data_IF_209373469794
#
_entry.id   IF_209373469794
#
_cell.length_a   1.000
_cell.length_b   1.000
_cell.length_c   1.000
_cell.angle_alpha   90.00
_cell.angle_beta   90.00
_cell.angle_gamma   90.00
#
_symmetry.space_group_name_H-M   'P 1'
#
loop_
_entity.id
_entity.type
_entity.pdbx_description
1 polymer ?
#
# COMPACT_ATOMS: atom_id res chain seq x y z
N UNK A 1 -12.88 -0.33 -5.66
CA UNK A 1 -11.75 0.97 -6.34
C UNK A 1 -11.25 0.30 -7.80
N UNK A 2 -11.31 1.18 -8.69
CA UNK A 2 -10.89 1.15 -10.40
C UNK A 2 -9.27 0.53 -10.25
N UNK A 3 -8.56 0.36 -11.83
CA UNK A 3 -7.31 0.41 -12.00
C UNK A 3 -6.03 1.99 -11.00
N UNK A 4 -5.08 0.95 -11.08
CA UNK A 4 -3.80 1.77 -10.91
C UNK A 4 -4.15 2.67 -9.18
N UNK A 5 -5.33 2.26 -8.25
CA UNK A 5 -5.46 3.02 -7.02
C UNK A 5 -4.53 2.90 -6.83
N UNK A 6 -3.86 4.24 -5.71
CA UNK A 6 -2.21 4.12 -5.29
C UNK A 6 -1.13 3.88 -6.00
N UNK A 7 -1.28 4.46 -7.37
CA UNK A 7 -0.64 4.51 -7.93
C UNK A 7 0.56 5.50 -7.51
N UNK A 8 1.86 5.17 -7.29
CA UNK A 8 2.77 6.59 -6.90
C UNK A 8 2.47 6.83 -5.35
N UNK A 9 1.90 6.26 -4.67
CA UNK A 9 1.80 6.74 -2.77
C UNK A 9 3.21 6.46 -2.37
N UNK A 10 3.07 7.99 -1.91
CA UNK A 10 4.09 8.40 -1.29
C UNK A 10 4.43 8.34 -0.03
N UNK A 11 3.06 7.82 0.91
CA UNK A 11 2.53 8.04 2.08
C UNK A 11 1.72 7.82 2.62
N UNK A 12 1.05 7.97 3.99
CA UNK A 12 -0.56 7.79 4.11
C UNK A 12 -1.34 6.13 3.98
N UNK A 13 -2.17 6.38 4.27
CA UNK A 13 -3.13 5.33 4.59
C UNK A 13 -4.39 5.14 4.11
N UNK A 14 -4.63 4.04 3.19
CA UNK A 14 -6.25 4.06 2.24
C UNK A 14 -6.55 2.56 2.76
N UNK A 15 -8.16 3.20 3.36
CA UNK A 15 -9.09 1.85 3.53
C UNK A 15 -10.12 1.52 2.63
N UNK A 16 -10.30 0.33 2.05
CA UNK A 16 -10.73 -0.15 0.97
C UNK A 16 -11.57 -1.13 1.53
N UNK A 17 -12.94 -0.44 1.93
CA UNK A 17 -14.30 -2.05 2.43
C UNK A 17 -14.83 -2.87 1.36
N UNK A 18 -14.32 -2.51 0.07
CA UNK A 18 -14.55 -3.64 -0.82
C UNK A 18 -13.92 -3.92 -1.87
N UNK A 19 -13.75 -4.04 -3.19
CA UNK A 19 -12.73 -4.75 -3.99
C UNK A 19 -11.91 -3.61 -4.56
N UNK A 20 -10.75 -4.03 -4.88
CA UNK A 20 -9.86 -3.57 -5.65
C UNK A 20 -9.17 -3.94 -6.89
N UNK A 21 -9.10 -2.64 -8.26
CA UNK A 21 -8.93 -3.13 -9.11
C UNK A 21 -7.34 -3.68 -9.55
N UNK A 22 -7.30 -3.42 -10.98
CA UNK A 22 -5.69 -4.02 -11.51
C UNK A 22 -4.99 -2.99 -11.07
N UNK A 23 -3.72 -3.51 -10.74
CA UNK A 23 -2.46 -3.08 -10.70
C UNK A 23 -2.22 -1.79 -9.18
N UNK A 24 -2.84 -2.33 -8.10
CA UNK A 24 -3.22 -1.46 -7.12
C UNK A 24 -2.07 -1.32 -6.13
N UNK A 25 -1.67 -0.17 -6.26
CA UNK A 25 -0.34 0.07 -5.69
C UNK A 25 0.93 0.25 -6.46
N UNK A 26 0.53 0.39 -7.36
CA UNK A 26 1.74 0.39 -8.37
C UNK A 26 2.81 1.64 -8.44
N UNK A 27 3.99 1.09 -8.50
CA UNK A 27 4.99 1.86 -8.05
C UNK A 27 4.72 2.92 -7.07
N UNK A 28 4.45 2.16 -5.60
CA UNK A 28 4.26 2.82 -4.54
C UNK A 28 5.81 3.11 -3.92
N UNK A 29 5.77 4.09 -3.44
CA UNK A 29 7.12 4.28 -2.46
C UNK A 29 6.92 4.31 -1.30
N UNK A 30 6.00 4.56 -0.71
CA UNK A 30 5.50 4.39 1.37
C UNK A 30 4.37 4.14 1.26
N UNK A 31 3.95 4.24 2.27
CA UNK A 31 1.94 4.21 2.76
C UNK A 31 1.29 2.64 2.86
N UNK A 32 0.51 2.49 3.31
CA UNK A 32 -0.16 1.59 3.70
C UNK A 32 -1.93 1.24 3.38
N UNK A 33 -2.08 -0.01 2.11
CA UNK A 33 -3.91 0.01 1.94
C UNK A 33 -4.71 -1.60 2.70
N UNK A 34 -5.34 -0.76 3.18
CA UNK A 34 -5.81 -1.96 3.44
C UNK A 34 -7.35 -2.34 2.60
N UNK A 35 -7.62 -3.53 1.69
CA UNK A 35 -8.86 -4.47 1.00
C UNK A 35 -9.54 -5.26 1.82
N UNK A 36 -10.85 -5.06 2.08
CA UNK A 36 -11.58 -5.65 2.53
C UNK A 36 -12.40 -6.48 1.59
N UNK A 37 -12.31 -6.33 -0.18
CA UNK A 37 -13.03 -6.99 -0.74
C UNK A 37 -11.76 -7.70 -1.69
N UNK A 38 -11.86 -8.48 -2.82
CA UNK A 38 -10.76 -8.77 -3.36
C UNK A 38 -10.09 -7.89 -4.42
N UNK A 39 -8.54 -8.05 -4.22
CA UNK A 39 -7.59 -7.97 -5.49
C UNK A 39 -7.19 -8.29 -6.76
N UNK A 40 -7.85 -7.74 -7.35
CA UNK A 40 -7.59 -8.03 -8.97
C UNK A 40 -5.90 -8.52 -9.33
N UNK A 41 -4.65 -7.63 -8.91
CA UNK A 41 -3.35 -7.78 -9.33
C UNK A 41 -3.06 -6.29 -8.25
N UNK A 42 -1.69 -6.77 -7.75
CA UNK A 42 -0.91 -5.59 -6.99
C UNK A 42 -0.29 -5.28 -8.26
N UNK A 43 0.42 -4.39 -8.30
CA UNK A 43 1.31 -3.40 -9.01
C UNK A 43 3.02 -4.28 -8.65
N UNK A 44 3.54 -3.64 -9.45
CA UNK A 44 5.26 -3.88 -9.54
C UNK A 44 5.50 -3.81 -7.75
N UNK A 45 5.64 -2.60 -7.50
CA UNK A 45 5.68 -2.56 -5.72
C UNK A 45 5.31 -2.73 -4.71
N UNK A 46 4.10 -3.35 -4.91
CA UNK A 46 3.17 -3.60 -4.00
C UNK A 46 3.29 -4.48 -3.29
N UNK A 47 3.49 -5.17 -2.30
CA UNK A 47 3.25 -6.81 -1.86
C UNK A 47 2.43 -6.33 -0.44
N UNK A 48 1.77 -7.94 -0.20
CA UNK A 48 1.41 -8.34 1.07
C UNK A 48 2.06 -8.09 2.38
N UNK A 49 1.78 -7.48 3.50
CA UNK A 49 1.78 -7.17 4.73
C UNK A 49 1.19 -7.84 5.57
N UNK A 50 2.01 -8.11 6.52
CA UNK A 50 1.30 -8.57 8.35
C UNK A 50 0.31 -7.93 8.97
N UNK A 51 -0.98 -7.49 8.83
CA UNK A 51 -2.12 -7.11 9.70
C UNK A 51 -0.99 -7.25 11.17
N UNK A 52 -1.37 -5.88 11.96
CA UNK A 52 -1.23 -5.65 13.51
C UNK A 52 -2.56 -5.89 14.37
N UNK A 53 -2.30 -6.06 15.66
CA UNK A 53 -3.87 -5.37 16.00
C UNK A 53 -3.83 -4.32 16.47
N UNK A 54 -2.27 -3.05 16.37
CA UNK A 54 -2.76 -2.28 16.74
C UNK A 54 -3.24 -1.59 15.53
N UNK A 55 -2.98 -1.65 14.08
CA UNK A 55 -3.74 -1.25 13.12
C UNK A 55 -4.97 -1.27 12.85
N UNK A 56 -5.54 -2.77 13.37
CA UNK A 56 -6.45 -2.90 13.70
C UNK A 56 -7.82 -2.43 14.53
N UNK A 57 -7.13 -2.34 15.70
CA UNK A 57 -7.62 -1.16 16.51
C UNK A 57 -8.16 0.08 15.81
N UNK A 58 -6.87 0.91 15.17
CA UNK A 58 -6.79 1.98 14.44
C UNK A 58 -7.84 1.90 13.17
N UNK A 59 -8.30 0.79 12.61
CA UNK A 59 -9.17 1.04 11.61
C UNK A 59 -10.19 0.79 12.35
N UNK A 60 -10.58 0.37 13.38
CA UNK A 60 -12.12 -0.25 13.80
C UNK A 60 -12.39 1.71 14.08
N UNK A 61 -11.35 2.53 15.80
CA UNK A 61 -11.80 3.29 16.10
C UNK A 61 -11.97 4.11 14.66
N UNK A 62 -11.52 4.43 13.70
CA UNK A 62 -11.28 5.36 12.27
C UNK A 62 -12.83 4.92 11.40
N UNK A 63 -13.14 3.83 11.16
CA UNK A 63 -14.45 3.32 10.66
C UNK A 63 -15.83 3.68 11.71
N UNK A 64 -15.62 3.68 12.96
CA UNK A 64 -16.54 3.76 13.49
C UNK A 64 -17.09 5.40 13.75
N UNK A 65 -16.13 6.00 13.39
CA UNK A 65 -16.17 8.04 13.47
C UNK A 65 -17.39 8.36 11.99
N UNK A 66 -17.50 7.15 11.40
CA UNK A 66 -18.05 7.31 10.04
C UNK A 66 -18.80 6.51 10.20
N UNK A 67 -19.65 5.51 10.95
CA UNK A 67 -20.63 5.13 10.96
C UNK A 67 -20.19 3.32 10.20
N UNK A 68 -19.04 3.32 9.76
CA UNK A 68 -19.06 2.23 8.91
C UNK A 68 -18.31 1.17 9.64
N UNK A 69 -18.06 -0.17 8.85
CA UNK A 69 -17.52 -1.06 9.53
C UNK A 69 -16.60 -1.99 8.42
N UNK A 70 -15.92 -3.11 8.46
CA UNK A 70 -15.39 -3.42 7.48
C UNK A 70 -16.06 -5.36 7.00
N UNK A 71 -16.64 -5.39 5.93
CA UNK A 71 -17.25 -6.20 5.60
C UNK A 71 -16.97 -7.92 6.35
N UNK A 72 -15.60 -8.14 6.69
CA UNK A 72 -15.52 -9.42 6.93
C UNK A 72 -14.58 -9.31 8.30
N UNK A 73 -14.90 -7.94 9.38
CA UNK A 73 -13.91 -7.81 10.29
C UNK A 73 -12.68 -7.24 9.47
N UNK A 74 -12.21 -6.26 10.83
CA UNK A 74 -10.91 -5.27 10.62
C UNK A 74 -9.92 -6.52 10.14
N UNK A 75 -9.71 -7.37 11.12
CA UNK A 75 -8.34 -7.78 11.19
C UNK A 75 -8.80 -8.94 9.88
N UNK A 76 -9.37 -9.40 9.26
CA UNK A 76 -8.97 -10.00 8.00
C UNK A 76 -9.09 -9.09 6.67
N UNK A 77 -8.45 -7.63 7.01
CA UNK A 77 -8.42 -6.70 5.93
C UNK A 77 -6.83 -7.26 5.27
N UNK A 78 -6.96 -7.05 4.15
CA UNK A 78 -5.74 -7.47 3.21
C UNK A 78 -4.99 -6.32 2.83
N UNK A 79 -3.60 -5.95 3.70
CA UNK A 79 -2.48 -4.91 3.87
C UNK A 79 -1.42 -5.23 2.77
N UNK A 80 -1.68 -4.16 2.24
CA UNK A 80 -0.41 -4.22 1.28
C UNK A 80 0.46 -2.71 1.30
N UNK A 81 1.43 -2.88 1.28
CA UNK A 81 2.84 -2.05 1.66
C UNK A 81 3.79 -1.98 0.65
N UNK A 82 4.94 -1.09 0.21
CA UNK A 82 5.53 -1.14 -0.40
C UNK A 82 6.95 -2.43 -0.41
N UNK A 83 7.20 -2.49 -1.67
CA UNK A 83 8.34 -3.84 -1.46
C UNK A 83 9.12 -3.37 -1.80
N UNK A 84 9.68 -1.68 -2.24
CA UNK A 84 10.69 -1.18 -2.53
C UNK A 84 11.55 -1.63 -3.67
N UNK A 85 11.27 -2.74 -4.19
CA UNK A 85 11.92 -3.16 -5.36
C UNK A 85 12.33 -1.94 -6.84
N UNK A 86 11.69 -0.54 -6.84
CA UNK A 86 11.93 0.14 -7.93
C UNK A 86 13.07 1.35 -6.71
N UNK A 87 13.66 1.16 -5.44
CA UNK A 87 14.20 1.77 -4.59
C UNK A 87 15.50 1.81 -5.11
N UNK A 88 16.04 2.24 -6.28
CA UNK A 88 17.05 2.86 -7.19
C UNK A 88 18.29 3.91 -6.22
N UNK A 89 18.84 3.59 -5.43
CA UNK A 89 20.02 4.34 -4.53
C UNK A 89 21.40 4.10 -5.48
N UNK A 90 21.70 5.05 -5.90
CA UNK A 90 22.80 5.03 -6.75
C UNK A 90 23.80 5.18 -5.43
N UNK A 91 24.85 3.86 -5.04
CA UNK A 91 25.98 3.42 -4.24
C UNK A 91 27.12 4.29 -4.61
N UNK A 92 27.11 5.09 -5.56
CA UNK A 92 28.96 5.72 -5.70
C UNK A 92 28.16 7.62 -5.02
N UNK A 93 28.59 7.83 -4.53
CA UNK A 93 28.97 9.54 -4.44
C UNK A 93 29.39 10.07 -6.06
N UNK A 94 28.93 11.31 -6.04
CA UNK A 94 29.04 12.24 -6.86
C UNK A 94 30.45 12.03 -7.53
N UNK A 95 31.49 11.84 -6.77
CA UNK A 95 33.13 12.04 -6.77
C UNK A 95 33.60 10.84 -7.07
N UNK A 96 32.63 9.75 -6.97
CA UNK A 96 33.08 8.04 -7.75
C UNK A 96 32.40 7.97 -8.79
N UNK A 97 31.47 8.78 -9.05
CA UNK A 97 31.02 8.23 -10.64
C UNK A 97 32.27 9.13 -11.44
N UNK A 98 32.63 7.73 -12.29
CA UNK A 98 33.10 8.01 -13.86
C UNK A 98 32.73 8.66 -14.73
N UNK A 99 32.81 10.01 -14.80
CA UNK A 99 32.12 10.92 -16.01
C UNK A 99 32.79 9.64 -17.28
N UNK A 100 31.64 9.40 -17.91
CA UNK A 100 32.14 8.81 -19.64
C UNK A 100 31.32 9.82 -20.36
N UNK A 101 31.92 10.86 -20.87
CA UNK A 101 32.26 11.31 -21.81
C UNK A 101 31.38 10.95 -22.80
#
# INVERSE_FOLDING_TARGET
TGTLTGFMMQRGRMIILGDAGPNLGDSMYDGTIYVGGNIASLGVDAVAGEMTQLESGWIERKLALYGMQAPKGVANLQKIVAGKQLWNYDNLEPTEKKIVL
#
